data_IF_496859735158
#
_entry.id   IF_496859735158
#
_cell.length_a   1.000
_cell.length_b   1.000
_cell.length_c   1.000
_cell.angle_alpha   90.00
_cell.angle_beta   90.00
_cell.angle_gamma   90.00
#
_symmetry.space_group_name_H-M   'P 1'
#
loop_
_entity.id
_entity.type
_entity.pdbx_description
1 polymer ?
#
# COMPACT_ATOMS: atom_id res chain seq x y z
N UNK A 1 13.75 1.14 -28.37
CA UNK A 1 13.02 0.46 -28.18
C UNK A 1 12.01 1.22 -26.91
N UNK A 2 10.63 1.86 -27.40
CA UNK A 2 9.85 2.31 -26.45
C UNK A 2 9.62 1.47 -25.41
N UNK A 3 9.70 1.42 -24.29
CA UNK A 3 9.48 0.89 -22.67
C UNK A 3 7.99 0.82 -23.44
N UNK A 4 7.03 -0.21 -23.30
CA UNK A 4 5.78 -0.61 -23.51
C UNK A 4 5.71 -0.40 -21.68
N UNK A 5 4.74 0.86 -21.22
CA UNK A 5 5.12 0.98 -20.22
C UNK A 5 3.10 0.13 -20.12
N UNK A 6 3.51 -0.85 -18.83
CA UNK A 6 3.19 -2.16 -18.54
C UNK A 6 1.56 -1.34 -17.82
N UNK A 7 0.25 -1.27 -18.26
CA UNK A 7 -0.97 -0.68 -18.39
C UNK A 7 -1.33 -1.62 -17.29
N UNK A 8 -2.13 -1.30 -16.16
CA UNK A 8 -2.81 -2.14 -14.83
C UNK A 8 -4.59 -2.07 -14.76
N UNK A 9 -5.01 -2.80 -14.36
CA UNK A 9 -6.68 -3.23 -14.30
C UNK A 9 -6.96 -2.97 -13.05
N UNK A 10 -5.68 -3.39 -12.07
CA UNK A 10 -5.90 -2.97 -10.62
C UNK A 10 -5.11 -2.12 -9.43
N UNK A 11 -4.84 -0.96 -9.20
CA UNK A 11 -3.87 -0.45 -8.30
C UNK A 11 -4.56 -0.34 -7.01
N UNK A 12 -3.54 -0.82 -6.18
CA UNK A 12 -3.96 -1.31 -4.81
C UNK A 12 -2.11 -0.13 -4.16
N UNK A 13 -2.81 0.99 -3.28
CA UNK A 13 -1.90 2.25 -2.85
C UNK A 13 -2.03 2.30 -1.35
N UNK A 14 -1.02 2.53 -0.49
CA UNK A 14 -1.06 3.06 1.03
C UNK A 14 -0.08 4.16 1.08
N UNK A 15 -0.40 5.10 0.26
CA UNK A 15 0.44 6.53 0.74
C UNK A 15 1.07 6.96 2.16
N UNK A 16 2.11 7.44 1.95
CA UNK A 16 2.81 7.61 3.47
C UNK A 16 2.28 9.13 3.37
N UNK A 17 1.01 9.39 4.43
CA UNK A 17 0.08 10.24 3.96
C UNK A 17 0.96 11.19 5.19
N UNK A 18 1.66 12.41 5.39
CA UNK A 18 1.80 13.72 5.75
C UNK A 18 1.03 14.17 6.86
N UNK A 19 0.50 14.06 8.10
CA UNK A 19 0.12 14.33 9.45
C UNK A 19 0.38 16.18 9.67
N UNK A 20 -0.05 17.04 9.31
CA UNK A 20 0.01 18.52 9.55
C UNK A 20 0.26 18.70 11.32
N UNK A 21 0.25 17.33 12.10
CA UNK A 21 -0.28 17.59 13.39
C UNK A 21 1.31 17.72 14.28
N UNK A 22 1.34 19.50 14.01
CA UNK A 22 2.07 20.33 15.03
C UNK A 22 1.87 19.41 16.30
N UNK A 23 2.32 18.51 17.20
CA UNK A 23 2.54 18.56 18.52
C UNK A 23 2.20 17.44 18.84
N UNK A 24 1.67 16.25 18.56
CA UNK A 24 1.73 14.69 19.27
C UNK A 24 2.82 14.12 19.00
N UNK A 25 3.32 13.70 20.22
CA UNK A 25 4.57 12.84 19.95
C UNK A 25 4.87 11.13 19.53
N UNK A 26 3.70 11.01 18.58
CA UNK A 26 3.38 10.45 17.35
C UNK A 26 3.28 10.57 16.15
N UNK A 27 3.63 11.62 15.59
CA UNK A 27 3.93 11.87 14.69
C UNK A 27 4.87 11.03 13.85
N UNK A 28 3.46 10.47 12.76
CA UNK A 28 4.06 9.54 11.34
C UNK A 28 5.92 9.97 10.87
N UNK A 29 6.03 11.05 10.77
CA UNK A 29 7.22 11.74 10.22
C UNK A 29 8.59 10.89 11.11
N UNK A 30 8.35 10.29 12.49
CA UNK A 30 9.53 9.81 13.12
C UNK A 30 10.27 8.44 12.78
N UNK A 31 8.83 8.16 11.89
CA UNK A 31 9.31 6.22 11.28
C UNK A 31 9.25 6.18 9.94
N UNK A 32 9.22 6.76 9.15
CA UNK A 32 8.91 6.78 7.38
C UNK A 32 8.89 8.76 6.66
N UNK A 33 9.81 8.26 5.52
CA UNK A 33 9.66 9.51 4.80
C UNK A 33 8.82 9.49 4.12
N UNK A 34 7.88 10.97 4.96
CA UNK A 34 6.51 11.23 4.41
C UNK A 34 6.45 11.72 2.66
N UNK A 35 5.44 11.95 2.17
CA UNK A 35 5.19 12.98 0.99
C UNK A 35 3.92 13.84 1.45
N UNK A 36 4.43 14.54 0.76
CA UNK A 36 3.37 16.04 0.60
C UNK A 36 2.11 15.53 -0.13
N UNK A 37 1.28 16.29 0.10
CA UNK A 37 -0.25 15.79 -0.65
C UNK A 37 -0.04 16.21 -2.39
N UNK A 38 0.84 17.39 -2.37
CA UNK A 38 0.94 18.03 -3.78
C UNK A 38 2.03 16.92 -4.21
N UNK A 39 2.94 16.38 -4.08
CA UNK A 39 4.11 15.30 -4.39
C UNK A 39 3.49 13.75 -4.41
N UNK A 40 2.26 13.43 -3.83
CA UNK A 40 1.92 12.39 -3.87
C UNK A 40 0.06 12.38 -5.46
N UNK A 41 0.00 13.50 -5.64
CA UNK A 41 -0.90 14.18 -6.72
C UNK A 41 -0.07 14.04 -7.88
N UNK A 42 0.86 14.33 -7.88
CA UNK A 42 1.77 15.25 -8.95
C UNK A 42 2.33 13.55 -9.48
N UNK A 43 2.16 12.10 -8.63
CA UNK A 43 2.52 10.97 -9.56
C UNK A 43 1.85 10.65 -10.62
N UNK A 44 0.39 11.24 -11.00
CA UNK A 44 0.19 11.46 -11.96
C UNK A 44 -0.86 9.26 -12.99
N UNK A 45 -1.11 9.04 -11.39
CA UNK A 45 -1.28 7.23 -12.05
C UNK A 45 -2.23 7.01 -12.84
N UNK A 46 -3.05 7.86 -12.88
CA UNK A 46 -4.29 7.58 -14.12
C UNK A 46 -4.14 8.94 -15.23
N UNK A 47 -3.10 9.26 -15.59
CA UNK A 47 -3.40 10.82 -16.27
C UNK A 47 -3.33 10.16 -17.56
N UNK A 48 -4.06 10.74 -18.77
CA UNK A 48 -3.92 10.67 -20.00
C UNK A 48 -2.20 10.41 -20.33
N UNK A 49 -2.40 9.87 -21.39
CA UNK A 49 -0.81 9.55 -22.56
C UNK A 49 0.66 9.51 -21.32
N UNK A 50 0.43 9.15 -19.89
CA UNK A 50 1.26 8.53 -19.13
C UNK A 50 1.25 7.95 -18.11
N UNK A 51 0.38 7.83 -17.81
CA UNK A 51 -0.47 6.92 -16.08
C UNK A 51 -0.29 5.37 -16.47
N UNK A 52 0.02 5.06 -15.45
CA UNK A 52 -0.12 3.17 -15.59
C UNK A 52 -1.37 2.78 -15.65
N UNK A 53 -2.49 3.14 -15.15
CA UNK A 53 -3.86 2.59 -15.24
C UNK A 53 -4.57 2.54 -16.63
N UNK A 54 -4.65 1.38 -16.63
CA UNK A 54 -5.73 1.24 -17.59
C UNK A 54 -6.88 1.84 -18.21
N UNK A 55 -7.63 2.06 -19.15
CA UNK A 55 -8.56 2.91 -19.65
C UNK A 55 -9.96 2.58 -18.45
N UNK A 56 -10.08 1.08 -18.53
CA UNK A 56 -11.05 0.37 -17.18
C UNK A 56 -9.83 -0.14 -16.51
N UNK A 57 -10.18 1.02 -14.88
CA UNK A 57 -9.00 0.43 -14.07
C UNK A 57 -9.55 0.85 -12.86
N UNK A 58 -9.28 0.02 -11.74
CA UNK A 58 -9.72 0.29 -10.17
C UNK A 58 -8.48 0.57 -9.62
N UNK A 59 -8.87 1.65 -8.75
CA UNK A 59 -7.85 2.10 -7.77
C UNK A 59 -8.50 1.47 -6.03
N UNK A 60 -7.82 0.90 -5.17
CA UNK A 60 -7.72 0.68 -3.90
C UNK A 60 -7.23 1.47 -3.00
N UNK A 61 -7.41 2.56 -2.24
CA UNK A 61 -6.30 3.49 -1.81
C UNK A 61 -6.73 3.82 -0.09
N UNK A 62 -5.83 3.12 0.88
CA UNK A 62 -5.62 3.23 2.18
C UNK A 62 -5.57 4.79 2.65
N UNK A 63 -6.75 5.29 3.56
CA UNK A 63 -6.77 5.94 3.90
C UNK A 63 -7.21 6.14 5.30
N UNK A 64 -6.87 6.85 6.78
CA UNK A 64 -7.14 7.41 7.66
C UNK A 64 -8.04 8.40 7.81
N UNK A 65 -9.25 7.73 8.65
CA UNK A 65 -10.23 9.11 8.74
C UNK A 65 -9.47 10.52 9.16
N UNK A 66 -8.87 10.78 9.59
CA UNK A 66 -8.40 12.38 9.54
C UNK A 66 -8.01 12.84 8.10
N UNK A 67 -7.28 11.66 7.46
CA UNK A 67 -6.85 12.34 6.03
C UNK A 67 -7.72 11.78 4.64
N UNK A 68 -9.08 11.56 5.16
CA UNK A 68 -10.03 11.68 4.21
C UNK A 68 -10.02 12.58 3.38
N UNK A 69 -9.99 13.67 3.22
CA UNK A 69 -10.35 14.91 2.33
C UNK A 69 -9.66 14.76 1.28
N UNK A 70 -7.93 14.82 1.75
CA UNK A 70 -6.71 14.31 1.33
C UNK A 70 -6.73 13.57 -0.05
N UNK A 71 -7.13 12.44 0.68
CA UNK A 71 -7.22 10.93 0.01
C UNK A 71 -8.34 11.22 -1.53
N UNK A 72 -9.52 12.08 -0.54
CA UNK A 72 -10.29 12.19 -2.15
C UNK A 72 -9.98 12.70 -3.35
N UNK A 73 -8.88 14.35 -2.53
CA UNK A 73 -8.37 14.64 -3.65
C UNK A 73 -7.51 14.16 -4.45
N UNK A 74 -6.60 13.47 -3.80
CA UNK A 74 -5.75 12.50 -4.45
C UNK A 74 -6.34 11.98 -5.34
N UNK A 75 -7.62 11.26 -5.27
CA UNK A 75 -7.98 10.08 -6.40
C UNK A 75 -8.49 10.91 -7.43
N UNK A 76 -9.10 12.13 -7.08
CA UNK A 76 -9.28 13.08 -7.97
C UNK A 76 -8.37 13.26 -8.99
N UNK A 77 -7.40 13.73 -8.41
CA UNK A 77 -5.67 14.29 -9.35
C UNK A 77 -5.47 13.52 -10.25
N UNK A 78 -5.23 12.03 -9.71
CA UNK A 78 -5.05 10.64 -10.13
C UNK A 78 -6.08 10.05 -11.32
N UNK A 79 -7.07 11.12 -11.76
CA UNK A 79 -8.00 10.48 -12.66
C UNK A 79 -8.98 9.41 -12.25
N UNK A 80 -9.33 9.32 -11.07
CA UNK A 80 -10.07 8.29 -10.69
C UNK A 80 -11.60 8.82 -9.94
N UNK A 81 -12.72 8.38 -10.36
CA UNK A 81 -13.77 8.90 -9.13
C UNK A 81 -14.07 7.37 -8.17
N UNK A 82 -14.19 8.30 -7.25
CA UNK A 82 -14.83 8.11 -5.77
C UNK A 82 -15.85 7.12 -5.68
N UNK A 83 -15.91 5.64 -5.51
CA UNK A 83 -17.29 5.26 -5.60
C UNK A 83 -17.90 4.22 -3.90
N UNK A 84 -16.93 4.31 -3.32
CA UNK A 84 -17.17 3.40 -2.02
C UNK A 84 -15.61 3.15 -1.09
N UNK A 85 -15.84 2.40 0.07
CA UNK A 85 -15.07 2.08 1.17
C UNK A 85 -15.45 0.56 0.52
N UNK A 86 -13.78 -0.18 0.22
CA UNK A 86 -13.79 -1.07 -0.26
C UNK A 86 -13.81 -2.23 0.42
N UNK A 87 -12.41 -1.83 1.63
CA UNK A 87 -12.58 -2.54 3.21
C UNK A 87 -12.35 -1.51 4.13
N UNK A 88 -13.01 -2.18 5.41
CA UNK A 88 -12.66 -1.26 6.46
C UNK A 88 -11.71 -2.37 7.37
N UNK A 89 -10.45 -2.03 7.90
CA UNK A 89 -9.77 -2.56 8.90
C UNK A 89 -10.15 -2.03 10.28
N UNK A 90 -11.07 -3.29 10.74
CA UNK A 90 -11.40 -3.49 11.97
C UNK A 90 -10.05 -4.03 12.99
N UNK A 91 -9.00 -2.82 13.82
CA UNK A 91 -7.89 -3.90 14.67
C UNK A 91 -7.97 -4.45 15.32
N UNK A 92 -7.34 -5.72 15.39
CA UNK A 92 -7.46 -6.75 16.80
C UNK A 92 -6.06 -6.33 17.29
N UNK A 93 -6.04 -7.10 18.67
CA UNK A 93 -4.80 -6.79 19.48
C UNK A 93 -3.55 -7.71 18.69
N UNK A 94 -2.59 -7.28 18.84
CA UNK A 94 -1.72 -8.30 18.61
C UNK A 94 -1.65 -10.00 18.30
N UNK A 95 -2.22 -10.11 19.48
CA UNK A 95 -2.78 -11.83 20.21
C UNK A 95 -4.23 -12.20 19.12
N UNK A 96 -4.93 -11.10 18.72
CA UNK A 96 -6.44 -11.44 18.11
C UNK A 96 -7.39 -11.58 19.14
N UNK A 97 -6.92 -11.31 20.13
CA UNK A 97 -8.49 -11.29 20.84
C UNK A 97 -8.57 -9.83 20.85
N UNK A 98 -9.67 -9.50 21.35
CA UNK A 98 -10.00 -8.36 21.18
C UNK A 98 -9.98 -7.13 20.61
N UNK A 99 -10.44 -6.06 20.53
CA UNK A 99 -10.03 -4.82 19.53
C UNK A 99 -8.75 -4.23 20.29
N UNK A 100 -7.98 -3.17 19.12
CA UNK A 100 -6.60 -2.61 19.29
C UNK A 100 -7.73 -1.30 19.72
N UNK A 101 -7.26 -0.36 20.29
CA UNK A 101 -7.37 0.82 21.04
C UNK A 101 -6.33 1.79 20.94
N UNK A 102 -6.72 2.12 19.40
CA UNK A 102 -5.36 3.80 19.29
C UNK A 102 -5.79 5.06 20.49
N UNK A 103 -4.95 5.40 19.90
CA UNK A 103 -4.89 7.09 21.18
C UNK A 103 -5.57 8.09 19.95
N UNK A 104 -6.99 8.29 19.81
CA UNK A 104 -7.23 9.20 19.06
C UNK A 104 -7.87 10.70 19.43
N UNK A 105 -7.48 11.15 19.02
CA UNK A 105 -8.19 12.90 19.31
C UNK A 105 -9.23 13.08 20.05
N UNK A 106 -10.29 12.28 19.38
CA UNK A 106 -11.23 12.59 20.01
C UNK A 106 -12.33 11.47 20.54
N UNK A 107 -11.82 10.51 19.80
CA UNK A 107 -12.31 9.16 20.18
C UNK A 107 -11.36 7.57 20.05
N UNK A 108 -11.37 7.01 20.45
CA UNK A 108 -10.65 6.12 20.41
C UNK A 108 -10.66 5.06 19.14
N UNK A 109 -9.47 5.10 18.43
CA UNK A 109 -9.31 4.91 17.05
C UNK A 109 -8.91 3.89 16.66
N UNK A 110 -9.62 2.99 16.60
CA UNK A 110 -9.98 1.46 15.75
C UNK A 110 -9.53 0.66 14.62
N UNK A 111 -10.10 1.59 13.68
CA UNK A 111 -10.05 1.28 12.27
C UNK A 111 -9.40 1.80 11.17
N UNK A 112 -8.85 1.69 10.05
CA UNK A 112 -8.47 1.86 8.65
C UNK A 112 -9.00 1.91 7.44
N UNK A 113 -9.72 2.57 6.49
CA UNK A 113 -10.54 2.74 5.19
C UNK A 113 -9.72 2.71 3.96
N UNK A 114 -10.16 1.17 3.17
CA UNK A 114 -9.35 1.25 2.34
C UNK A 114 -10.46 2.15 1.08
N UNK A 115 -10.06 3.05 0.22
CA UNK A 115 -10.90 3.69 -0.79
C UNK A 115 -11.37 2.82 -1.93
N UNK A 116 -12.47 2.77 -2.57
CA UNK A 116 -12.50 2.34 -3.94
C UNK A 116 -13.04 3.72 -4.62
N UNK A 117 -11.96 3.58 -5.81
CA UNK A 117 -12.43 4.03 -6.91
C UNK A 117 -12.11 3.66 -8.32
N UNK A 118 -12.91 4.56 -9.34
CA UNK A 118 -12.85 3.94 -11.14
C UNK A 118 -12.22 4.98 -11.85
N UNK A 119 -11.62 3.94 -12.52
CA UNK A 119 -11.21 4.60 -14.45
C UNK A 119 -12.12 4.21 -15.06
N UNK A 120 -12.68 4.78 -16.48
CA UNK A 120 -13.44 3.98 -16.99
C UNK A 120 -14.82 3.35 -16.59
N UNK A 121 -15.02 1.60 -17.18
CA UNK A 121 -15.92 1.19 -16.82
C UNK A 121 -15.77 -0.71 -16.41
N UNK A 122 -14.50 -0.72 -15.40
CA UNK A 122 -14.19 -1.72 -15.07
C UNK A 122 -15.59 -2.82 -14.37
N UNK A 123 -15.46 -3.98 -14.09
CA UNK A 123 -16.58 -5.16 -13.70
C UNK A 123 -15.51 -5.65 -12.82
N UNK A 124 -16.20 -5.52 -11.45
CA UNK A 124 -16.21 -6.81 -10.53
C UNK A 124 -16.26 -8.53 -11.58
N UNK A 125 -15.30 -9.46 -10.54
CA UNK A 125 -15.32 -10.93 -10.69
C UNK A 125 -16.46 -11.19 -10.24
N UNK A 126 -16.09 -11.10 -8.89
CA UNK A 126 -16.78 -11.51 -7.49
C UNK A 126 -18.03 -10.51 -7.13
N UNK A 127 -19.18 -11.03 -6.20
CA UNK A 127 -20.36 -10.34 -5.55
C UNK A 127 -20.16 -10.20 -3.99
N UNK A 128 -19.46 -11.62 -3.71
CA UNK A 128 -19.52 -12.14 -2.72
C UNK A 128 -18.18 -11.64 -1.50
N UNK A 129 -17.26 -10.69 -2.21
CA UNK A 129 -16.44 -10.12 -1.17
C UNK A 129 -16.30 -9.07 -0.05
N UNK A 130 -16.52 -9.53 0.90
CA UNK A 130 -16.84 -8.94 2.18
C UNK A 130 -15.78 -7.72 2.46
N UNK A 131 -16.53 -6.39 2.94
CA UNK A 131 -15.90 -5.15 3.07
C UNK A 131 -14.95 -5.12 4.26
N UNK A 132 -15.52 -5.72 5.63
CA UNK A 132 -14.78 -5.96 6.94
C UNK A 132 -13.58 -6.59 7.14
N UNK A 133 -11.87 -6.16 7.40
CA UNK A 133 -11.63 -7.02 7.58
C UNK A 133 -10.79 -6.77 8.99
N UNK A 134 -10.87 -8.34 9.90
CA UNK A 134 -10.82 -8.08 11.02
C UNK A 134 -8.92 -8.95 11.36
N UNK A 135 -8.13 -7.90 11.64
CA UNK A 135 -7.14 -8.77 11.71
C UNK A 135 -6.19 -8.12 12.47
N UNK A 136 -5.43 -8.80 13.67
CA UNK A 136 -3.94 -8.20 14.09
C UNK A 136 -3.52 -6.91 13.32
N UNK A 137 -3.04 -5.65 14.42
CA UNK A 137 -2.13 -5.38 14.11
C UNK A 137 -0.78 -5.81 14.12
N UNK A 138 -0.07 -5.21 13.08
CA UNK A 138 1.34 -6.01 12.76
C UNK A 138 2.40 -4.35 12.59
N UNK A 139 3.56 -4.85 12.97
CA UNK A 139 4.68 -3.89 12.55
C UNK A 139 4.28 -3.19 11.81
N UNK A 140 4.91 -1.79 11.93
CA UNK A 140 5.03 -0.16 11.30
C UNK A 140 3.28 -0.26 10.61
N UNK A 141 2.69 -0.30 10.95
CA UNK A 141 1.53 0.05 10.43
C UNK A 141 1.00 -0.94 9.15
N UNK A 142 1.85 -1.92 8.84
CA UNK A 142 1.57 -3.33 7.77
C UNK A 142 -0.31 -2.81 7.81
N UNK A 143 -0.68 -3.00 6.87
CA UNK A 143 -1.88 -3.32 5.84
C UNK A 143 -2.06 -4.54 6.05
N UNK A 144 -3.41 -5.53 6.08
CA UNK A 144 -3.65 -6.99 6.15
C UNK A 144 -3.65 -7.55 4.87
N UNK A 145 -2.42 -8.94 4.95
CA UNK A 145 -2.22 -9.24 3.69
C UNK A 145 -3.63 -10.30 2.59
N UNK A 146 -4.45 -10.09 3.49
CA UNK A 146 -6.02 -10.56 2.95
C UNK A 146 -6.25 -9.72 1.92
N UNK A 147 -5.83 -8.64 2.10
CA UNK A 147 -6.49 -7.52 1.40
C UNK A 147 -5.98 -7.56 -0.25
N UNK A 148 -4.90 -8.33 -0.51
CA UNK A 148 -4.50 -8.39 -1.93
C UNK A 148 -5.29 -9.06 -2.20
N UNK A 149 -5.40 -10.62 -1.69
CA UNK A 149 -6.34 -11.66 -2.03
C UNK A 149 -7.81 -11.20 -2.41
N UNK A 150 -8.36 -10.16 -1.36
CA UNK A 150 -9.91 -10.07 -1.74
C UNK A 150 -9.64 -9.14 -2.67
N UNK A 151 -8.63 -8.60 -3.05
CA UNK A 151 -8.74 -7.28 -4.65
C UNK A 151 -8.83 -8.04 -5.77
N UNK A 152 -7.71 -9.42 -5.47
CA UNK A 152 -8.08 -10.37 -6.31
C UNK A 152 -8.82 -11.36 -6.89
N UNK A 153 -9.93 -11.77 -5.42
CA UNK A 153 -11.23 -12.09 -5.53
C UNK A 153 -12.00 -11.31 -6.37
N UNK A 154 -12.50 -9.75 -5.95
CA UNK A 154 -13.15 -8.79 -6.16
C UNK A 154 -12.98 -9.05 -8.20
N UNK A 155 -11.96 -8.60 -8.33
CA UNK A 155 -11.15 -8.23 -9.71
C UNK A 155 -10.58 -9.41 -10.94
N UNK A 156 -10.16 -10.64 -10.10
CA UNK A 156 -9.70 -11.45 -10.81
C UNK A 156 -8.51 -11.40 -11.33
N UNK A 157 -7.35 -12.17 -11.81
CA UNK A 157 -6.19 -12.27 -11.54
C UNK A 157 -6.00 -11.72 -13.01
N UNK A 158 -6.03 -9.85 -12.72
CA UNK A 158 -5.86 -9.01 -13.87
C UNK A 158 -4.43 -8.38 -13.94
N UNK A 159 -3.52 -7.73 -13.94
CA UNK A 159 -2.19 -7.19 -14.10
C UNK A 159 -2.64 -6.04 -13.52
N UNK A 160 -2.04 -6.32 -12.06
CA UNK A 160 -2.23 -5.25 -11.18
C UNK A 160 -0.48 -4.80 -10.34
N UNK A 161 -0.95 -3.41 -9.48
CA UNK A 161 0.23 -2.65 -9.02
C UNK A 161 0.10 -2.73 -7.57
N UNK A 162 0.98 -2.97 -6.78
CA UNK A 162 1.34 -2.12 -5.48
C UNK A 162 1.88 -0.99 -5.28
N UNK A 163 1.65 0.15 -5.38
CA UNK A 163 1.92 1.36 -5.13
C UNK A 163 2.76 1.83 -3.71
N UNK A 164 3.76 2.01 -3.31
CA UNK A 164 3.97 2.71 -1.94
C UNK A 164 4.58 1.56 -1.16
N UNK A 165 4.31 0.43 -2.13
CA UNK A 165 4.93 -0.98 -1.16
C UNK A 165 6.35 -1.14 0.12
N UNK A 166 5.90 -2.02 0.40
CA UNK A 166 7.19 -2.14 1.31
C UNK A 166 8.04 -3.88 1.61
N UNK A 167 7.14 -4.64 0.50
CA UNK A 167 7.82 -5.89 0.22
C UNK A 167 6.75 -6.26 -1.25
N UNK A 168 7.24 -7.09 -1.94
CA UNK A 168 6.87 -7.91 -3.08
C UNK A 168 5.79 -8.74 -2.67
N UNK A 169 5.20 -8.91 -3.77
CA UNK A 169 4.06 -9.82 -3.63
C UNK A 169 3.52 -11.03 -4.46
N UNK A 170 3.56 -12.47 -4.46
CA UNK A 170 3.48 -12.98 -5.47
C UNK A 170 1.92 -12.35 -6.48
N UNK A 171 2.45 -12.13 -7.88
CA UNK A 171 1.64 -11.75 -8.28
C UNK A 171 0.85 -10.42 -8.83
N UNK A 172 1.59 -9.81 -8.08
CA UNK A 172 1.73 -8.15 -7.85
C UNK A 172 3.27 -7.65 -8.35
N UNK A 173 2.98 -6.44 -9.27
CA UNK A 173 4.29 -5.47 -9.26
C UNK A 173 4.15 -4.76 -8.22
N UNK A 174 5.17 -4.12 -7.70
CA UNK A 174 5.78 -3.48 -6.71
C UNK A 174 6.11 -2.34 -7.20
N UNK A 175 6.20 -0.95 -5.96
CA UNK A 175 6.67 0.07 -6.63
C UNK A 175 6.65 0.84 -5.54
N UNK A 176 7.82 1.11 -5.01
CA UNK A 176 7.87 1.73 -3.09
C UNK A 176 9.06 1.74 -3.09
N UNK A 177 9.79 2.94 -1.80
CA UNK A 177 10.80 3.03 -1.36
C UNK A 177 11.86 1.97 -0.79
N UNK A 178 10.87 0.97 0.11
CA UNK A 178 10.77 -0.60 0.16
C UNK A 178 10.93 -1.95 -0.55
N UNK A 179 10.34 -1.88 -1.32
CA UNK A 179 9.96 -2.79 -1.97
C UNK A 179 11.41 -3.01 -3.12
N UNK A 180 11.40 -3.95 -3.07
CA UNK A 180 13.22 -4.66 -4.23
C UNK A 180 12.89 -4.56 -5.24
N UNK A 181 13.90 -3.57 -6.06
CA UNK A 181 13.73 -3.44 -7.50
C UNK A 181 13.39 -4.08 -7.95
N UNK A 182 13.07 -4.53 -9.08
CA UNK A 182 12.78 -5.70 -10.22
C UNK A 182 13.69 -5.75 -11.08
N UNK A 183 14.30 -6.84 -10.17
CA UNK A 183 15.78 -7.03 -11.46
C UNK A 183 16.97 -7.38 -10.27
N UNK A 184 17.12 -6.50 -9.45
CA UNK A 184 18.66 -6.76 -8.22
C UNK A 184 18.59 -8.25 -8.08
N UNK A 185 19.40 -8.89 -8.81
CA UNK A 185 20.16 -10.44 -8.38
C UNK A 185 20.60 -10.16 -6.82
N UNK A 186 20.34 -11.38 -6.49
CA UNK A 186 21.00 -10.93 -4.67
C UNK A 186 22.01 -11.74 -5.42
N UNK A 187 23.54 -10.94 -4.76
CA UNK A 187 24.80 -11.22 -4.94
C UNK A 187 24.50 -12.58 -3.97
N UNK A 188 24.62 -13.13 -4.37
CA UNK A 188 25.10 -14.16 -3.25
C UNK A 188 26.63 -14.11 -2.89
N UNK A 189 27.04 -13.28 -1.79
CA UNK A 189 27.65 -13.42 -0.76
C UNK A 189 28.67 -14.91 -0.58
N UNK A 190 29.34 -15.35 -1.66
CA UNK A 190 30.24 -16.53 -1.28
C UNK A 190 31.08 -16.26 -0.41
N UNK A 191 30.93 -17.01 0.78
CA UNK A 191 31.64 -16.90 1.89
C UNK A 191 32.75 -17.72 1.47
N UNK A 192 34.06 -16.67 1.35
CA UNK A 192 35.58 -17.15 1.05
C UNK A 192 36.03 -17.50 2.58
N UNK A 193 36.12 -18.93 2.61
CA UNK A 193 37.13 -19.49 3.59
C UNK A 193 38.46 -18.95 3.71
N UNK A 194 38.38 -18.50 4.77
CA UNK A 194 39.55 -17.93 5.05
C UNK A 194 40.61 -18.90 5.77
N UNK A 195 41.60 -19.97 5.17
CA UNK A 195 42.16 -20.64 5.83
C UNK A 195 43.27 -20.04 6.24
N UNK A 196 43.16 -20.60 8.12
CA UNK A 196 43.65 -20.74 9.06
C UNK A 196 45.29 -19.91 9.41
N UNK A 197 45.38 -19.11 10.49
CA UNK A 197 46.74 -18.77 10.57
C UNK A 197 47.02 -19.19 12.09
N UNK A 198 48.40 -19.96 11.73
CA UNK A 198 49.08 -21.07 13.31
C UNK A 198 48.82 -19.87 14.10
N UNK A 199 48.61 -20.41 15.31
CA UNK A 199 49.10 -20.38 16.59
C UNK A 199 50.58 -20.38 16.62
N UNK A 200 50.77 -19.27 17.73
CA UNK A 200 52.55 -19.09 18.48
C UNK A 200 52.24 -20.48 19.31
N UNK A 201 53.59 -21.01 18.92
CA UNK A 201 54.11 -21.92 20.27
C UNK A 201 54.69 -20.87 21.33
N UNK A 202 54.29 -20.99 22.93
CA UNK A 202 54.90 -21.15 24.18
C UNK A 202 54.29 -20.35 25.06
#
# INVERSE_FOLDING_TARGET
RQRQMCIRDSIYADPPWSYQNRGTRAAASKHYDTMTIEDIKRMGVGAAGGGIANEDCVLFMWATFPMLREALDVIEAWGFSYKTVAFNWVKQNKTGAGLFWGLGNWTRSNSEICLLAVKGKPKRMSASVHSVILSPVQQHSRKPAETRDRIVELMGDLPRIELFAREAAPGWDAWGNEAPTPGARKEETNGQNDPGDPAPEL
#
